data_IF_183851679637
#
_entry.id   IF_183851679637
#
_cell.length_a   1.000
_cell.length_b   1.000
_cell.length_c   1.000
_cell.angle_alpha   90.00
_cell.angle_beta   90.00
_cell.angle_gamma   90.00
#
_symmetry.space_group_name_H-M   'P 1'
#
loop_
_entity.id
_entity.type
_entity.pdbx_description
1 polymer ?
#
# COMPACT_ATOMS: atom_id res chain seq x y z
N UNK A 1 49.08 -3.15 -33.37
CA UNK A 1 48.73 -2.24 -32.67
C UNK A 1 47.36 -2.33 -32.20
N UNK A 2 46.14 -2.49 -31.06
CA UNK A 2 45.51 -2.56 -30.68
C UNK A 2 44.40 -1.26 -31.08
N UNK A 3 43.56 -1.51 -32.01
CA UNK A 3 42.83 -0.18 -32.27
C UNK A 3 41.97 0.63 -31.39
N UNK A 4 42.27 1.47 -31.38
CA UNK A 4 41.84 2.54 -30.32
C UNK A 4 40.27 2.78 -30.61
N UNK A 5 39.31 2.10 -30.37
CA UNK A 5 38.04 2.32 -30.18
C UNK A 5 37.49 1.31 -28.67
N UNK A 6 37.43 2.07 -27.82
CA UNK A 6 36.72 2.83 -26.61
C UNK A 6 36.90 3.66 -25.28
N UNK A 7 37.46 4.37 -25.92
CA UNK A 7 37.61 5.81 -24.73
C UNK A 7 36.31 6.16 -25.06
N UNK A 8 35.71 6.53 -26.38
CA UNK A 8 34.64 7.44 -26.03
C UNK A 8 33.21 7.14 -25.83
N UNK A 9 32.82 6.10 -25.54
CA UNK A 9 32.02 5.44 -25.06
C UNK A 9 31.34 5.60 -23.78
N UNK A 10 33.14 5.56 -22.89
CA UNK A 10 32.73 5.46 -21.31
C UNK A 10 32.09 6.55 -20.62
N UNK A 11 31.93 8.45 -21.76
CA UNK A 11 31.74 9.61 -21.03
C UNK A 11 30.52 9.42 -21.21
N UNK A 12 29.30 9.28 -22.02
CA UNK A 12 28.02 9.01 -22.07
C UNK A 12 27.25 8.12 -21.11
N UNK A 13 28.51 6.89 -20.56
CA UNK A 13 27.74 5.62 -20.18
C UNK A 13 27.83 6.10 -18.48
N UNK A 14 29.12 6.81 -18.20
CA UNK A 14 28.99 7.37 -16.54
C UNK A 14 27.83 8.39 -16.90
N UNK A 15 27.50 9.21 -17.56
CA UNK A 15 26.41 10.38 -17.56
C UNK A 15 25.21 9.45 -17.46
N UNK A 16 25.01 8.63 -17.70
CA UNK A 16 23.67 7.87 -17.94
C UNK A 16 23.54 7.17 -16.38
N UNK A 17 24.59 6.40 -16.24
CA UNK A 17 24.85 5.47 -14.76
C UNK A 17 25.12 6.17 -13.73
N UNK A 18 25.62 7.56 -13.83
CA UNK A 18 24.96 8.71 -13.08
C UNK A 18 23.58 9.10 -12.93
N UNK A 19 22.86 9.51 -14.26
CA UNK A 19 21.53 9.55 -13.97
C UNK A 19 20.46 8.48 -13.53
N UNK A 20 20.71 7.43 -13.98
CA UNK A 20 20.35 6.36 -13.17
C UNK A 20 19.95 6.19 -11.44
N UNK A 21 21.51 6.63 -11.39
CA UNK A 21 22.24 5.91 -10.06
C UNK A 21 21.40 6.66 -8.88
N UNK A 22 21.11 8.80 -9.66
CA UNK A 22 20.40 9.88 -9.17
C UNK A 22 18.83 9.57 -9.06
N UNK A 23 18.21 9.34 -10.19
CA UNK A 23 16.48 8.13 -10.54
C UNK A 23 16.18 7.42 -9.34
N UNK A 24 17.24 6.41 -9.23
CA UNK A 24 16.99 5.05 -8.32
C UNK A 24 16.45 5.31 -6.67
N UNK A 25 17.81 6.86 -6.66
CA UNK A 25 18.06 7.47 -4.82
C UNK A 25 16.92 8.32 -5.50
N UNK A 26 15.84 8.48 -5.94
CA UNK A 26 14.82 9.26 -5.94
C UNK A 26 15.40 10.70 -5.65
N UNK A 27 15.99 10.78 -6.23
CA UNK A 27 17.05 12.43 -6.63
C UNK A 27 16.76 13.02 -7.81
N UNK A 28 15.23 13.32 -8.00
CA UNK A 28 14.73 13.43 -9.21
C UNK A 28 15.10 14.82 -9.69
N UNK A 29 15.61 15.80 -9.32
CA UNK A 29 15.99 17.11 -9.40
C UNK A 29 17.38 17.37 -10.09
N UNK A 30 18.26 16.50 -9.01
CA UNK A 30 19.70 16.09 -9.32
C UNK A 30 19.53 15.46 -10.79
N UNK A 31 19.29 14.77 -10.90
CA UNK A 31 18.80 13.87 -12.32
C UNK A 31 18.81 14.63 -13.61
N UNK A 32 17.53 15.52 -13.24
CA UNK A 32 17.19 16.46 -14.37
C UNK A 32 18.23 17.55 -14.55
N UNK A 33 18.54 18.02 -13.04
CA UNK A 33 19.95 19.20 -13.31
C UNK A 33 21.40 18.68 -14.49
N UNK A 34 21.35 17.28 -13.79
CA UNK A 34 22.54 16.72 -14.14
C UNK A 34 22.65 16.29 -15.61
N UNK A 35 21.55 15.90 -16.75
CA UNK A 35 20.87 15.65 -17.72
C UNK A 35 20.71 17.16 -18.54
N UNK A 36 20.40 18.03 -17.85
CA UNK A 36 20.11 19.37 -18.59
C UNK A 36 21.38 20.26 -19.01
N UNK A 37 22.61 20.34 -17.74
CA UNK A 37 23.75 20.80 -17.91
C UNK A 37 24.33 19.95 -18.53
N UNK A 38 25.02 18.75 -19.13
CA UNK A 38 25.31 17.93 -19.99
C UNK A 38 24.80 18.00 -21.33
N UNK A 39 23.36 18.55 -21.80
CA UNK A 39 22.48 18.87 -23.14
C UNK A 39 23.68 20.44 -23.38
N UNK A 40 23.15 21.22 -22.33
CA UNK A 40 24.00 22.78 -22.59
C UNK A 40 25.71 22.78 -22.88
N UNK A 41 26.50 21.41 -21.91
CA UNK A 41 27.73 21.34 -22.27
C UNK A 41 28.23 21.26 -23.74
N UNK A 42 27.17 19.86 -23.96
CA UNK A 42 27.45 19.51 -25.31
C UNK A 42 26.60 19.52 -26.41
N UNK A 43 26.72 20.87 -26.89
CA UNK A 43 25.47 21.35 -28.33
C UNK A 43 25.94 20.64 -29.25
N UNK A 44 26.80 20.15 -29.66
CA UNK A 44 27.54 19.52 -31.19
C UNK A 44 27.54 17.80 -30.65
N UNK A 45 26.96 17.58 -29.87
CA UNK A 45 26.79 16.31 -29.50
C UNK A 45 25.38 15.44 -30.73
N UNK A 46 25.74 14.00 -30.87
CA UNK A 46 24.78 13.61 -32.47
C UNK A 46 23.09 13.67 -31.42
N UNK A 47 22.75 13.66 -33.02
CA UNK A 47 21.20 14.50 -32.69
C UNK A 47 20.68 13.04 -31.70
N UNK A 48 20.68 11.89 -31.77
CA UNK A 48 20.10 10.75 -30.59
C UNK A 48 20.76 10.80 -28.73
N UNK A 49 22.18 11.55 -29.09
CA UNK A 49 22.16 11.54 -27.43
C UNK A 49 21.42 13.01 -27.15
N UNK A 50 21.36 14.25 -27.83
CA UNK A 50 20.25 15.16 -27.34
C UNK A 50 18.93 15.14 -27.32
N UNK A 51 18.48 13.93 -28.32
CA UNK A 51 16.90 13.43 -27.79
C UNK A 51 17.00 12.26 -26.44
N UNK A 52 18.08 11.45 -26.26
CA UNK A 52 18.04 10.86 -25.03
C UNK A 52 18.31 11.55 -23.89
N UNK A 53 18.80 13.01 -23.73
CA UNK A 53 19.19 13.88 -22.91
C UNK A 53 17.82 14.60 -22.34
N UNK A 54 17.34 14.94 -23.15
CA UNK A 54 15.90 15.42 -23.41
C UNK A 54 14.46 14.68 -22.57
N UNK A 55 14.62 13.24 -23.09
CA UNK A 55 13.42 12.37 -22.65
C UNK A 55 14.24 12.13 -21.32
N UNK A 56 15.16 12.07 -20.89
CA UNK A 56 15.73 11.62 -19.62
C UNK A 56 15.98 12.93 -18.55
N UNK A 57 15.68 14.10 -18.66
CA UNK A 57 14.78 15.18 -18.07
C UNK A 57 13.80 15.06 -17.96
N UNK A 58 12.99 14.33 -18.81
CA UNK A 58 11.24 14.75 -18.80
C UNK A 58 10.91 13.61 -17.76
N UNK A 59 11.90 12.24 -18.04
CA UNK A 59 11.35 10.75 -17.35
C UNK A 59 11.71 11.37 -15.69
N UNK A 60 12.81 12.07 -15.40
CA UNK A 60 12.78 12.44 -13.70
C UNK A 60 11.64 13.13 -12.97
N UNK A 61 11.24 13.99 -14.43
CA UNK A 61 10.29 14.61 -13.97
C UNK A 61 8.55 14.22 -14.24
N UNK A 62 8.55 12.82 -14.75
CA UNK A 62 7.27 12.06 -14.91
C UNK A 62 7.24 11.28 -13.37
N UNK A 63 8.86 10.88 -13.56
CA UNK A 63 9.16 9.99 -12.01
C UNK A 63 8.58 10.71 -10.90
N UNK A 64 9.34 11.62 -10.65
CA UNK A 64 8.84 12.68 -9.33
C UNK A 64 7.40 13.06 -9.55
N UNK A 65 6.74 13.25 -10.31
CA UNK A 65 5.30 13.64 -10.22
C UNK A 65 4.54 12.06 -9.76
N UNK A 66 5.06 10.80 -10.37
CA UNK A 66 4.20 9.57 -9.91
C UNK A 66 4.25 9.43 -8.79
N UNK A 67 5.64 9.44 -7.87
CA UNK A 67 5.97 9.40 -6.52
C UNK A 67 5.51 10.54 -5.61
N UNK A 68 5.15 11.65 -6.46
CA UNK A 68 3.98 12.17 -5.56
C UNK A 68 2.95 12.10 -5.52
N UNK A 69 1.97 11.18 -6.40
CA UNK A 69 0.90 10.68 -6.18
C UNK A 69 -0.30 11.88 -6.90
N UNK A 70 0.62 13.04 -7.26
CA UNK A 70 -0.41 14.26 -7.59
C UNK A 70 -1.29 13.99 -8.47
N UNK A 71 -1.05 13.25 -8.94
CA UNK A 71 -1.98 12.71 -10.12
C UNK A 71 -3.47 12.44 -9.82
N UNK A 72 -3.59 11.97 -8.43
CA UNK A 72 -4.97 11.21 -8.05
C UNK A 72 -5.54 12.74 -7.55
N UNK A 73 -4.97 13.86 -7.60
CA UNK A 73 -5.01 15.53 -6.44
C UNK A 73 -5.91 15.74 -7.88
N UNK A 74 -6.29 15.40 -9.15
CA UNK A 74 -6.36 16.26 -9.88
C UNK A 74 -8.09 16.34 -10.15
N UNK A 75 -9.16 16.92 -9.97
CA UNK A 75 -10.79 16.75 -9.80
C UNK A 75 -11.12 16.56 -11.21
N UNK A 76 -11.67 15.30 -11.48
CA UNK A 76 -12.63 15.03 -12.34
C UNK A 76 -14.02 16.62 -12.61
N UNK A 77 -13.90 17.55 -12.53
CA UNK A 77 -14.77 18.60 -12.54
C UNK A 77 -15.12 19.41 -11.76
N UNK A 78 -13.69 19.68 -11.65
CA UNK A 78 -13.33 21.40 -10.32
C UNK A 78 -12.76 22.58 -11.32
N UNK A 79 -13.62 23.17 -10.85
CA UNK A 79 -13.28 24.86 -11.75
C UNK A 79 -11.87 25.68 -11.16
N UNK A 80 -10.53 24.51 -10.88
CA UNK A 80 -9.28 25.66 -11.05
C UNK A 80 -9.10 25.94 -12.25
N UNK A 81 -9.34 26.79 -12.96
CA UNK A 81 -8.90 27.15 -13.91
C UNK A 81 -7.72 27.34 -14.78
N UNK A 82 -6.96 26.66 -13.68
CA UNK A 82 -5.38 26.69 -14.18
C UNK A 82 -4.28 25.88 -13.86
N UNK A 83 -4.94 24.70 -13.52
CA UNK A 83 -3.99 23.22 -13.47
C UNK A 83 -4.46 22.76 -14.54
N UNK A 84 -3.63 22.33 -15.78
CA UNK A 84 -3.66 21.80 -17.23
C UNK A 84 -3.74 20.54 -16.34
N UNK A 85 -4.59 19.66 -17.22
CA UNK A 85 -4.97 18.05 -16.92
C UNK A 85 -3.84 17.61 -17.16
N UNK A 86 -2.44 17.68 -17.09
CA UNK A 86 -1.47 16.93 -17.51
C UNK A 86 -1.38 15.68 -16.45
N UNK A 87 -2.03 15.10 -16.70
CA UNK A 87 -2.47 13.83 -16.26
C UNK A 87 -0.90 13.02 -16.31
N UNK A 88 -0.80 12.63 -15.25
CA UNK A 88 0.92 11.47 -15.45
C UNK A 88 0.61 10.70 -16.78
N UNK A 89 -0.62 10.05 -17.76
CA UNK A 89 -0.48 9.50 -18.65
C UNK A 89 -0.21 10.24 -20.02
N UNK A 90 -0.67 11.09 -19.35
CA UNK A 90 -0.03 12.49 -20.63
C UNK A 90 1.39 12.57 -21.01
N UNK A 91 2.09 12.56 -19.45
CA UNK A 91 3.28 12.62 -19.50
C UNK A 91 4.16 11.65 -20.01
N UNK A 92 3.89 10.19 -19.55
CA UNK A 92 4.48 9.10 -20.01
C UNK A 92 3.42 9.06 -21.44
N UNK A 93 2.87 9.35 -21.85
CA UNK A 93 2.81 9.16 -23.48
C UNK A 93 3.76 9.79 -24.50
N UNK A 94 3.85 10.84 -23.62
CA UNK A 94 4.66 12.09 -24.36
C UNK A 94 6.05 11.20 -24.54
N UNK A 95 6.49 10.99 -22.99
CA UNK A 95 7.86 10.41 -22.86
C UNK A 95 7.99 9.29 -24.17
N UNK A 96 6.78 8.34 -23.63
CA UNK A 96 7.25 7.18 -24.55
C UNK A 96 7.64 7.36 -26.11
N UNK A 97 6.89 8.96 -26.89
CA UNK A 97 6.76 9.09 -27.88
C UNK A 97 7.95 10.00 -28.09
N UNK A 98 8.74 10.54 -27.59
CA UNK A 98 10.09 11.01 -27.64
C UNK A 98 11.14 9.46 -27.19
N UNK A 99 11.31 8.96 -25.96
CA UNK A 99 12.16 7.79 -26.40
C UNK A 99 11.98 6.73 -27.44
N UNK A 100 10.90 6.58 -28.02
CA UNK A 100 10.82 6.03 -29.84
C UNK A 100 11.29 7.02 -30.52
N UNK A 101 11.57 7.94 -30.60
CA UNK A 101 12.10 8.89 -31.72
C UNK A 101 13.59 8.35 -31.78
N UNK A 102 14.10 8.53 -30.29
CA UNK A 102 15.72 7.67 -30.19
C UNK A 102 15.98 6.20 -30.85
N UNK A 103 14.99 5.66 -30.24
CA UNK A 103 15.00 4.05 -30.60
C UNK A 103 15.03 4.11 -32.29
N UNK A 104 14.17 4.90 -33.45
CA UNK A 104 14.12 4.86 -34.57
C UNK A 104 15.39 5.48 -35.20
N UNK A 105 15.93 6.68 -34.46
CA UNK A 105 16.91 7.49 -34.62
C UNK A 105 18.16 6.70 -34.60
N UNK A 106 18.31 5.81 -33.60
CA UNK A 106 19.48 5.24 -33.29
C UNK A 106 19.61 3.80 -34.32
N UNK A 107 18.16 3.20 -35.20
CA UNK A 107 18.39 1.88 -35.87
C UNK A 107 18.65 2.76 -37.12
N UNK A 108 18.52 3.98 -37.88
CA UNK A 108 18.75 4.86 -38.76
C UNK A 108 19.97 5.16 -39.23
N UNK A 109 20.94 5.18 -38.13
CA UNK A 109 22.30 5.98 -37.89
C UNK A 109 23.42 4.37 -38.28
N UNK A 110 22.54 4.10 -39.67
CA UNK A 110 23.97 3.46 -40.37
C UNK A 110 24.76 3.80 -41.31
N UNK A 111 25.74 3.71 -40.56
CA UNK A 111 27.16 4.62 -40.84
C UNK A 111 27.82 6.13 -40.19
N UNK A 112 26.71 6.31 -39.24
CA UNK A 112 27.34 7.20 -38.23
C UNK A 112 28.62 7.23 -37.45
N UNK A 113 29.23 8.14 -36.88
CA UNK A 113 30.81 8.38 -36.02
C UNK A 113 31.04 8.05 -34.93
N UNK A 114 29.76 7.18 -34.21
CA UNK A 114 29.76 6.48 -33.28
C UNK A 114 28.63 5.02 -32.62
N UNK A 115 28.54 4.59 -33.72
CA UNK A 115 27.90 3.37 -33.89
C UNK A 115 27.64 2.52 -32.73
N UNK A 116 28.40 2.29 -31.62
CA UNK A 116 28.32 1.87 -30.31
C UNK A 116 27.22 2.00 -29.23
N UNK A 117 27.83 3.75 -29.41
CA UNK A 117 26.74 4.57 -28.67
C UNK A 117 25.11 4.94 -29.01
N UNK A 118 25.03 4.67 -30.72
CA UNK A 118 23.55 4.73 -31.05
C UNK A 118 22.96 3.41 -31.11
N UNK A 119 23.99 2.29 -31.02
CA UNK A 119 22.92 1.07 -30.40
C UNK A 119 22.40 0.60 -28.92
N UNK A 120 23.50 1.60 -28.08
CA UNK A 120 23.20 1.36 -26.86
C UNK A 120 21.80 2.27 -26.37
N UNK A 121 22.13 3.33 -26.83
CA UNK A 121 21.14 4.40 -26.91
C UNK A 121 19.70 3.93 -27.08
N UNK A 122 19.91 3.35 -28.46
CA UNK A 122 18.42 2.92 -29.38
C UNK A 122 17.71 1.65 -28.38
N UNK A 123 18.67 0.39 -27.53
CA UNK A 123 18.79 -0.17 -26.36
C UNK A 123 17.81 0.12 -25.15
N UNK A 124 18.53 1.13 -24.47
CA UNK A 124 18.23 1.27 -23.26
C UNK A 124 16.87 2.58 -23.64
N UNK A 125 16.74 3.14 -24.84
CA UNK A 125 15.41 3.70 -24.77
C UNK A 125 14.23 2.73 -25.25
N UNK A 126 14.70 1.81 -26.02
CA UNK A 126 13.44 0.59 -25.81
C UNK A 126 13.21 0.17 -24.67
N UNK A 127 13.81 -0.34 -23.73
CA UNK A 127 13.69 -0.59 -22.37
C UNK A 127 12.59 0.41 -21.58
N UNK A 128 13.03 1.66 -21.64
CA UNK A 128 13.21 2.63 -20.89
C UNK A 128 11.04 3.14 -21.85
N UNK A 129 10.60 2.76 -22.59
CA UNK A 129 9.34 2.45 -23.37
C UNK A 129 8.81 1.05 -22.60
N UNK A 130 9.02 0.07 -22.24
CA UNK A 130 8.59 -0.55 -21.25
C UNK A 130 7.91 -0.54 -19.88
N UNK A 131 9.10 0.10 -19.30
CA UNK A 131 9.31 0.39 -18.34
C UNK A 131 8.24 1.83 -17.63
N UNK A 132 7.98 2.95 -19.02
CA UNK A 132 6.99 3.82 -18.60
C UNK A 132 5.69 3.62 -18.94
N UNK A 133 5.91 1.98 -19.88
CA UNK A 133 4.37 1.29 -19.81
C UNK A 133 4.19 0.94 -18.48
N UNK A 134 4.95 0.03 -17.67
CA UNK A 134 4.65 -0.67 -17.12
C UNK A 134 3.74 0.42 -15.48
N UNK A 135 4.42 2.28 -15.64
CA UNK A 135 4.39 2.54 -14.82
C UNK A 135 3.14 3.43 -14.93
N UNK A 136 2.59 3.61 -16.40
CA UNK A 136 1.09 3.79 -16.80
C UNK A 136 0.22 2.69 -16.01
N UNK A 137 0.02 1.55 -16.07
CA UNK A 137 -0.17 0.41 -15.92
C UNK A 137 -0.78 0.60 -14.14
N UNK A 138 0.56 0.88 -13.18
CA UNK A 138 0.63 0.70 -11.47
C UNK A 138 -0.18 2.32 -11.84
N UNK A 139 0.18 3.47 -12.26
CA UNK A 139 -0.93 4.58 -12.06
C UNK A 139 -1.72 4.37 -11.97
N UNK A 140 -2.48 3.46 -13.14
CA UNK A 140 -3.48 3.16 -13.08
C UNK A 140 -4.66 2.26 -12.30
N UNK A 141 -3.77 1.18 -11.73
CA UNK A 141 -3.70 0.50 -10.48
C UNK A 141 -4.38 1.18 -9.04
N UNK A 142 -3.38 2.17 -9.26
CA UNK A 142 -3.69 3.12 -7.81
C UNK A 142 -4.69 3.81 -8.31
N UNK A 143 -5.45 4.74 -9.19
CA UNK A 143 -6.44 5.00 -9.64
C UNK A 143 -7.82 4.18 -9.36
N UNK A 144 -7.80 2.83 -9.82
CA UNK A 144 -8.38 2.32 -9.17
C UNK A 144 -8.29 1.80 -7.59
N UNK A 145 -7.45 1.45 -7.18
CA UNK A 145 -7.55 1.59 -5.59
C UNK A 145 -8.51 2.57 -4.78
N UNK A 146 -8.33 4.26 -5.21
CA UNK A 146 -8.79 5.14 -4.90
C UNK A 146 -10.11 5.15 -5.01
N UNK A 147 -10.36 4.92 -6.09
CA UNK A 147 -11.99 4.71 -6.29
C UNK A 147 -12.77 3.95 -5.53
N UNK A 148 -11.91 2.48 -5.24
CA UNK A 148 -12.22 1.43 -4.28
C UNK A 148 -12.36 2.27 -3.00
N UNK A 149 -11.77 3.22 -2.23
CA UNK A 149 -11.63 3.73 -1.15
C UNK A 149 -13.57 4.32 -0.66
N UNK A 150 -14.54 4.28 -1.86
CA UNK A 150 -15.64 4.55 -1.54
C UNK A 150 -16.78 3.28 -1.50
N UNK A 151 -15.69 2.10 -1.92
CA UNK A 151 -16.76 0.87 -1.25
C UNK A 151 -17.02 0.51 -0.84
N UNK A 152 -18.22 -0.56 -0.86
CA UNK A 152 -18.57 -1.14 0.33
C UNK A 152 -17.28 -2.65 0.79
N UNK A 153 -16.69 -3.05 0.18
CA UNK A 153 -15.95 -3.84 0.38
C UNK A 153 -15.01 -3.79 -0.74
N UNK A 154 -13.59 -4.56 -0.52
CA UNK A 154 -12.48 -4.31 -1.43
C UNK A 154 -11.78 -5.70 -1.33
N UNK A 155 -12.33 -5.90 -2.52
CA UNK A 155 -11.82 -7.47 -3.01
C UNK A 155 -10.30 -6.80 -3.07
N UNK A 156 -9.43 -7.71 -2.32
CA UNK A 156 -7.96 -7.72 -2.32
C UNK A 156 -7.12 -8.38 -2.81
N UNK A 157 -7.93 -9.68 -3.14
CA UNK A 157 -7.48 -10.71 -3.65
C UNK A 157 -7.57 -10.60 -5.39
N UNK A 158 -8.66 -10.18 -5.87
CA UNK A 158 -8.59 -9.40 -7.35
C UNK A 158 -6.86 -8.40 -7.72
N UNK A 159 -6.83 -7.47 -6.38
CA UNK A 159 -6.39 -6.43 -6.41
C UNK A 159 -4.52 -7.08 -6.82
N UNK A 160 -4.28 -7.99 -5.90
CA UNK A 160 -3.15 -8.75 -5.70
C UNK A 160 -2.92 -9.81 -7.18
N UNK A 161 -4.07 -10.27 -8.09
CA UNK A 161 -3.37 -10.85 -9.13
C UNK A 161 -3.58 -10.23 -10.76
N UNK A 162 -4.08 -8.34 -10.85
CA UNK A 162 -3.99 -7.51 -11.21
C UNK A 162 -2.57 -7.06 -11.27
N UNK A 163 -1.77 -6.62 -9.63
CA UNK A 163 -0.15 -6.87 -9.45
C UNK A 163 0.36 -7.66 -10.44
N UNK A 164 -0.09 -8.64 -10.33
CA UNK A 164 1.03 -10.22 -9.89
C UNK A 164 1.18 -10.24 -11.76
N UNK A 165 0.18 -10.03 -12.51
CA UNK A 165 0.01 -9.67 -13.95
C UNK A 165 0.67 -8.78 -14.85
N UNK A 166 0.76 -7.76 -13.74
CA UNK A 166 1.68 -6.27 -14.35
C UNK A 166 3.10 -7.01 -14.07
N UNK A 167 3.36 -7.41 -13.06
CA UNK A 167 4.93 -7.82 -12.33
C UNK A 167 5.10 -9.20 -13.80
N UNK A 168 4.64 -9.66 -14.12
CA UNK A 168 5.01 -10.88 -14.86
C UNK A 168 5.11 -10.17 -16.43
N UNK A 169 4.36 -9.59 -16.81
CA UNK A 169 4.22 -8.86 -18.23
C UNK A 169 5.99 -7.90 -18.39
N UNK A 170 6.26 -7.39 -17.20
CA UNK A 170 7.49 -6.13 -17.20
C UNK A 170 8.20 -6.72 -16.60
N UNK A 171 8.79 -7.56 -15.98
CA UNK A 171 9.68 -7.79 -15.17
C UNK A 171 10.58 -8.17 -15.62
N UNK A 172 10.72 -8.53 -16.67
CA UNK A 172 11.93 -9.49 -17.84
C UNK A 172 12.36 -8.29 -19.06
N UNK A 173 11.57 -6.81 -18.85
CA UNK A 173 11.39 -6.15 -20.18
C UNK A 173 12.72 -4.92 -20.41
N UNK A 174 13.20 -4.61 -18.85
CA UNK A 174 14.27 -3.53 -18.78
C UNK A 174 15.17 -4.05 -17.55
N UNK A 175 16.53 -4.72 -18.20
CA UNK A 175 17.02 -5.77 -17.51
C UNK A 175 18.56 -4.98 -17.72
N UNK A 176 18.78 -4.18 -18.65
CA UNK A 176 19.98 -3.97 -18.75
C UNK A 176 20.74 -3.39 -17.54
N UNK A 177 22.14 -3.88 -17.26
CA UNK A 177 22.43 -3.30 -16.16
C UNK A 177 22.98 -1.60 -15.72
N UNK A 178 22.25 -0.40 -16.80
CA UNK A 178 22.24 0.19 -16.86
C UNK A 178 21.24 1.23 -15.85
N UNK A 179 19.95 0.02 -16.37
CA UNK A 179 18.57 0.06 -15.75
C UNK A 179 18.36 -0.23 -14.41
N UNK A 180 19.46 -1.14 -13.88
CA UNK A 180 19.28 -1.83 -12.39
C UNK A 180 18.88 -1.26 -11.69
N UNK A 181 18.86 0.37 -11.19
CA UNK A 181 18.69 0.82 -10.26
C UNK A 181 16.95 1.52 -10.26
N UNK A 182 16.38 1.29 -11.76
CA UNK A 182 15.07 1.54 -11.99
C UNK A 182 14.14 -0.45 -11.87
N UNK A 183 14.85 -1.33 -12.46
CA UNK A 183 14.17 -2.19 -12.18
C UNK A 183 14.30 -2.87 -10.78
N UNK A 184 15.32 -2.32 -9.82
CA UNK A 184 14.92 -2.89 -8.42
C UNK A 184 13.94 -1.67 -7.51
N UNK A 185 13.99 -0.28 -8.48
CA UNK A 185 12.64 0.24 -7.80
C UNK A 185 11.41 -0.32 -8.09
N UNK A 186 11.32 -0.82 -9.26
CA UNK A 186 9.56 -1.26 -9.56
C UNK A 186 9.55 -2.43 -9.22
N UNK A 187 10.29 -3.25 -9.06
CA UNK A 187 10.01 -3.99 -8.30
C UNK A 187 9.68 -4.53 -6.67
N UNK A 188 10.61 -3.57 -6.07
CA UNK A 188 10.38 -3.54 -4.83
C UNK A 188 9.30 -2.10 -4.39
N UNK A 189 8.85 -1.50 -5.28
CA UNK A 189 6.83 -1.06 -5.19
C UNK A 189 5.94 -2.08 -5.27
N UNK A 190 6.26 -2.52 -6.06
CA UNK A 190 5.03 -3.74 -6.72
C UNK A 190 5.30 -5.42 -5.67
N UNK A 191 6.34 -5.42 -5.00
CA UNK A 191 6.46 -6.51 -4.10
C UNK A 191 5.69 -5.92 -2.65
N UNK A 192 6.40 -4.58 -2.47
CA UNK A 192 5.60 -4.43 -1.19
C UNK A 192 4.00 -4.18 -1.64
N UNK A 193 3.64 -3.92 -2.18
CA UNK A 193 1.75 -3.56 -2.66
C UNK A 193 1.58 -4.83 -2.49
N UNK A 194 2.22 -5.65 -3.21
CA UNK A 194 1.20 -6.90 -3.18
C UNK A 194 1.68 -7.90 -1.99
N UNK A 195 2.34 -7.84 -1.56
CA UNK A 195 2.74 -8.06 0.38
C UNK A 195 1.25 -8.02 0.87
N UNK A 196 1.43 -6.66 1.12
CA UNK A 196 0.02 -5.78 1.92
C UNK A 196 -1.04 -5.87 1.21
N UNK A 197 -1.46 -5.84 0.22
CA UNK A 197 -2.81 -6.52 -0.36
C UNK A 197 -3.29 -8.03 0.37
N UNK A 198 -2.07 -8.70 -0.39
CA UNK A 198 -2.39 -10.42 0.57
C UNK A 198 -2.08 -10.08 1.89
N UNK A 199 -1.80 -9.54 2.72
CA UNK A 199 -1.96 -9.59 4.31
C UNK A 199 -3.19 -8.83 4.42
N UNK A 200 -3.67 -7.85 3.93
CA UNK A 200 -5.04 -7.39 4.02
C UNK A 200 -6.21 -8.54 4.03
N UNK A 201 -5.82 -9.00 2.58
CA UNK A 201 -6.52 -10.37 2.39
C UNK A 201 -6.66 -11.45 3.08
N UNK A 202 -5.71 -12.32 3.28
CA UNK A 202 -5.03 -12.76 4.70
C UNK A 202 -5.46 -12.46 5.86
N UNK A 203 -5.31 -11.12 6.41
CA UNK A 203 -6.38 -11.05 7.83
C UNK A 203 -7.73 -11.13 7.74
N UNK A 204 -8.60 -10.32 6.78
CA UNK A 204 -9.72 -10.97 6.23
C UNK A 204 -10.42 -12.45 6.21
N UNK A 205 -9.30 -13.26 5.71
CA UNK A 205 -9.47 -14.62 5.84
C UNK A 205 -9.56 -15.80 7.09
N UNK A 206 -9.04 -14.54 8.46
CA UNK A 206 -8.53 -14.71 9.56
C UNK A 206 -7.31 -16.19 9.22
N UNK A 207 -6.60 -15.72 8.46
CA UNK A 207 -5.21 -16.73 8.55
C UNK A 207 -3.65 -16.00 8.58
N UNK A 208 -3.86 -16.62 9.88
CA UNK A 208 -2.37 -16.06 10.78
C UNK A 208 -0.89 -15.82 10.15
N UNK A 209 -0.54 -17.42 9.81
CA UNK A 209 0.77 -17.50 9.45
C UNK A 209 1.01 -16.49 8.11
N UNK A 210 -0.24 -17.06 7.15
CA UNK A 210 0.29 -16.68 5.50
C UNK A 210 0.28 -14.48 6.18
N UNK A 211 -0.43 -14.21 7.08
CA UNK A 211 -0.46 -13.01 6.97
C UNK A 211 0.68 -12.42 7.60
N UNK A 212 1.08 -13.42 8.75
CA UNK A 212 2.17 -12.28 9.24
C UNK A 212 3.59 -12.66 8.44
N UNK A 213 3.57 -13.21 7.44
CA UNK A 213 4.57 -13.44 6.59
C UNK A 213 4.81 -12.50 5.59
N UNK A 214 3.28 -12.00 4.78
CA UNK A 214 3.17 -11.27 4.41
C UNK A 214 3.54 -9.60 4.75
N UNK A 215 3.28 -9.34 5.98
CA UNK A 215 3.35 -8.46 6.83
C UNK A 215 4.67 -7.93 6.87
N UNK A 216 5.55 -9.48 7.30
CA UNK A 216 6.97 -9.27 7.72
C UNK A 216 7.51 -8.94 6.18
N UNK A 217 7.50 -9.49 5.21
CA UNK A 217 8.27 -9.41 3.70
C UNK A 217 7.79 -7.93 3.57
N UNK A 218 6.65 -7.48 3.75
CA UNK A 218 6.18 -5.80 3.56
C UNK A 218 7.00 -5.06 4.10
N UNK A 219 7.66 -5.36 5.24
CA UNK A 219 7.87 -4.39 6.45
C UNK A 219 9.77 -4.35 6.04
N UNK A 220 10.39 -5.43 5.91
CA UNK A 220 11.76 -5.77 5.71
C UNK A 220 11.85 -4.94 4.72
N UNK A 221 11.08 -5.11 3.33
CA UNK A 221 11.31 -4.37 1.89
C UNK A 221 11.51 -2.88 2.25
N UNK A 222 10.01 -2.21 3.30
CA UNK A 222 10.23 -1.06 3.47
C UNK A 222 11.11 -0.46 4.80
N UNK A 223 11.91 -1.13 5.14
CA UNK A 223 12.66 -0.78 5.92
C UNK A 223 14.14 -0.69 4.62
N UNK A 224 14.09 -1.85 4.09
CA UNK A 224 15.19 -1.99 2.68
C UNK A 224 14.98 -0.33 1.84
N UNK A 225 13.52 0.16 1.69
CA UNK A 225 13.65 1.52 0.86
C UNK A 225 13.72 2.55 1.67
N UNK A 226 13.61 2.84 2.94
CA UNK A 226 13.57 3.36 3.99
C UNK A 226 15.62 4.25 4.16
N UNK A 227 16.31 3.03 4.14
CA UNK A 227 17.55 3.58 4.16
C UNK A 227 18.31 4.43 2.75
N UNK A 228 17.44 4.42 1.72
CA UNK A 228 17.69 5.03 0.57
C UNK A 228 17.64 6.58 1.00
N UNK A 229 16.63 6.83 2.22
CA UNK A 229 16.54 8.25 2.44
C UNK A 229 17.34 8.41 3.73
N UNK A 230 17.53 7.59 4.27
CA UNK A 230 18.30 7.90 5.78
C UNK A 230 19.80 8.31 5.61
N UNK A 231 20.62 7.48 4.49
CA UNK A 231 21.43 8.11 3.54
C UNK A 231 21.73 9.52 3.33
N UNK A 232 20.64 9.71 2.56
CA UNK A 232 20.55 11.09 1.85
C UNK A 232 20.40 12.13 2.74
N UNK A 233 19.94 11.78 3.77
CA UNK A 233 20.41 12.98 5.33
C UNK A 233 21.01 13.29 5.54
N UNK A 234 22.22 11.69 5.69
CA UNK A 234 23.53 11.90 6.81
C UNK A 234 24.19 12.71 6.00
N UNK A 235 24.52 12.53 4.23
CA UNK A 235 25.06 13.40 3.17
C UNK A 235 25.11 14.98 3.03
N UNK A 236 24.22 15.35 3.83
CA UNK A 236 23.38 16.51 3.59
C UNK A 236 24.23 17.58 4.61
N UNK A 237 24.17 16.62 5.81
CA UNK A 237 24.45 17.17 7.40
C UNK A 237 26.08 17.40 7.66
N UNK A 238 26.68 16.54 6.65
CA UNK A 238 28.14 16.95 6.51
C UNK A 238 28.78 18.05 5.72
N UNK A 239 28.02 18.99 4.92
CA UNK A 239 28.24 20.13 3.97
C UNK A 239 27.62 21.08 4.49
N UNK A 240 28.68 21.52 5.84
CA UNK A 240 28.61 23.22 5.96
C UNK A 240 27.62 24.10 6.64
N UNK A 241 27.59 24.73 7.67
CA UNK A 241 26.65 25.89 8.42
C UNK A 241 26.40 26.63 7.07
N UNK A 242 24.99 26.84 6.98
CA UNK A 242 24.68 27.89 6.45
C UNK A 242 23.55 27.73 5.45
N UNK A 243 22.35 28.07 6.12
CA UNK A 243 20.63 27.54 5.13
C UNK A 243 20.48 26.23 5.56
N UNK A 244 19.09 26.01 6.30
CA UNK A 244 18.66 24.78 6.65
C UNK A 244 17.79 24.53 5.31
N UNK A 245 18.79 23.62 4.32
CA UNK A 245 18.01 23.16 3.16
C UNK A 245 17.01 22.23 3.39
N UNK A 246 15.64 22.35 3.40
CA UNK A 246 14.47 21.15 3.51
C UNK A 246 15.12 20.17 3.16
N UNK A 247 15.18 19.34 4.59
CA UNK A 247 14.90 18.02 4.26
C UNK A 247 14.55 16.89 3.11
N UNK A 248 15.37 16.43 2.74
CA UNK A 248 14.11 15.73 1.37
C UNK A 248 13.68 14.93 1.95
N UNK A 249 12.23 15.03 2.06
CA UNK A 249 11.04 13.72 2.62
C UNK A 249 10.74 12.88 1.67
N UNK A 250 11.09 12.08 2.64
CA UNK A 250 10.16 10.63 1.34
C UNK A 250 9.27 10.76 0.60
N UNK A 251 9.16 10.80 -0.36
CA UNK A 251 7.99 10.33 -1.34
C UNK A 251 6.63 10.10 -1.05
N UNK A 252 5.40 10.98 -0.93
CA UNK A 252 3.97 10.58 -0.58
C UNK A 252 3.69 9.01 -0.58
N UNK A 253 4.34 8.45 -2.12
CA UNK A 253 4.04 6.98 -2.27
C UNK A 253 4.78 6.09 -1.30
N UNK A 254 5.78 6.42 -1.13
CA UNK A 254 6.70 5.36 0.36
C UNK A 254 5.78 5.60 1.82
N UNK A 255 5.27 6.93 1.92
CA UNK A 255 4.93 7.14 3.56
C UNK A 255 3.26 7.30 3.32
N UNK A 256 2.83 6.64 2.42
CA UNK A 256 1.37 6.10 2.36
C UNK A 256 1.72 4.10 2.51
N UNK A 257 2.57 3.95 2.24
CA UNK A 257 2.64 2.68 1.97
C UNK A 257 3.56 2.28 3.63
N UNK A 258 4.03 2.74 3.89
CA UNK A 258 4.65 2.75 5.29
C UNK A 258 3.07 2.84 6.20
N UNK A 259 2.08 3.68 6.13
CA UNK A 259 1.10 4.00 6.65
C UNK A 259 0.29 2.79 6.82
N UNK A 260 -0.32 2.29 5.56
CA UNK A 260 -1.40 1.14 5.25
C UNK A 260 -0.32 -0.20 6.00
N UNK A 261 1.10 -0.32 5.72
CA UNK A 261 1.47 -1.46 7.14
C UNK A 261 0.78 -1.65 8.08
N UNK A 262 1.08 -0.19 8.81
CA UNK A 262 1.05 0.24 9.67
C UNK A 262 -0.47 -0.24 10.57
N UNK A 263 -1.37 0.42 9.58
CA UNK A 263 -2.55 0.13 9.53
C UNK A 263 -3.23 -1.58 9.70
N UNK A 264 -2.53 -2.05 8.96
CA UNK A 264 -2.95 -3.72 8.28
C UNK A 264 -2.16 -4.41 9.85
N UNK A 265 -0.66 -3.95 10.03
CA UNK A 265 -0.17 -4.20 11.70
C UNK A 265 -0.89 -4.27 12.66
N UNK A 266 -1.58 -2.83 12.93
CA UNK A 266 -2.87 -2.39 14.37
C UNK A 266 -3.70 -3.61 13.56
N UNK A 267 -4.25 -3.89 12.49
CA UNK A 267 -5.49 -4.45 12.18
C UNK A 267 -5.65 -6.04 12.86
N UNK A 268 -4.02 -6.49 12.14
CA UNK A 268 -3.43 -7.73 12.46
C UNK A 268 -3.67 -8.10 14.12
N UNK A 269 -2.76 -7.55 14.75
CA UNK A 269 -2.49 -7.13 15.81
C UNK A 269 -3.64 -7.46 16.67
N UNK A 270 -5.09 -6.72 16.52
CA UNK A 270 -6.42 -6.72 16.95
C UNK A 270 -6.86 -8.36 16.77
N UNK A 271 -6.82 -8.55 15.22
CA UNK A 271 -7.55 -9.96 15.08
C UNK A 271 -6.85 -11.47 15.82
N UNK A 272 -5.79 -11.03 15.68
CA UNK A 272 -5.41 -12.29 16.02
C UNK A 272 -4.62 -11.82 17.66
N UNK A 273 -5.54 -11.10 18.89
CA UNK A 273 -4.73 -10.42 19.82
C UNK A 273 -4.73 -12.07 20.73
N UNK A 274 -5.21 -12.85 20.76
CA UNK A 274 -5.42 -13.83 21.65
C UNK A 274 -4.39 -15.08 21.04
N UNK A 275 -4.18 -14.91 19.97
CA UNK A 275 -2.63 -15.61 19.75
C UNK A 275 -1.29 -15.44 19.89
N UNK A 276 -1.36 -13.93 19.73
CA UNK A 276 -0.33 -12.93 20.28
C UNK A 276 -0.05 -12.93 21.74
N UNK A 277 -0.84 -12.52 22.14
CA UNK A 277 -1.24 -12.53 23.37
C UNK A 277 -0.58 -13.95 24.95
N UNK A 278 -0.82 -14.79 24.20
CA UNK A 278 0.06 -15.94 24.22
C UNK A 278 1.46 -16.29 24.25
N UNK A 279 2.31 -15.13 23.29
CA UNK A 279 3.26 -15.06 23.00
C UNK A 279 3.97 -14.25 23.70
N UNK A 280 3.81 -13.57 24.62
CA UNK A 280 4.51 -12.34 25.11
C UNK A 280 3.26 -11.49 26.49
N UNK A 281 3.84 -11.35 27.22
CA UNK A 281 3.21 -10.57 28.90
C UNK A 281 3.31 -9.33 28.35
N UNK A 282 3.74 -8.53 27.36
CA UNK A 282 3.58 -7.15 26.97
C UNK A 282 3.08 -7.05 26.13
N UNK A 283 1.61 -8.04 25.69
CA UNK A 283 0.80 -7.09 24.69
C UNK A 283 0.09 -6.22 24.41
N UNK A 284 -0.36 -5.96 25.72
CA UNK A 284 -0.72 -4.62 25.99
C UNK A 284 0.18 -3.30 25.79
N UNK A 285 1.32 -3.29 25.93
CA UNK A 285 2.25 -2.33 25.54
C UNK A 285 2.86 -2.22 24.16
N UNK A 286 2.50 -3.15 23.70
CA UNK A 286 3.00 -3.64 21.75
C UNK A 286 1.60 -3.08 21.47
N UNK A 287 0.63 -3.30 21.66
CA UNK A 287 -0.94 -2.81 20.76
C UNK A 287 -1.12 -1.25 21.10
N UNK A 288 -0.47 -0.56 22.44
CA UNK A 288 -0.43 0.79 22.53
C UNK A 288 0.18 2.16 21.97
N UNK A 289 1.23 0.93 21.25
CA UNK A 289 2.12 1.43 20.31
C UNK A 289 1.73 1.51 18.44
N UNK A 290 0.83 0.78 18.55
CA UNK A 290 -0.32 0.47 17.14
C UNK A 290 -0.75 1.66 16.80
N UNK A 291 -1.18 2.23 15.20
CA UNK A 291 -1.50 3.34 15.16
C UNK A 291 -2.91 2.83 14.58
N UNK A 292 -4.40 2.66 14.33
CA UNK A 292 -4.72 3.38 16.13
C UNK A 292 -4.67 1.91 16.99
N UNK A 293 -4.66 2.36 17.99
CA UNK A 293 -4.62 1.27 18.99
C UNK A 293 -5.96 0.62 19.47
N UNK A 294 -6.40 0.02 18.61
CA UNK A 294 -8.03 -0.85 18.98
C UNK A 294 -8.25 -1.18 20.04
N UNK A 295 -7.10 -1.56 20.95
CA UNK A 295 -7.38 -2.71 22.31
C UNK A 295 -7.90 -1.14 23.49
N UNK A 296 -6.87 -0.37 23.33
CA UNK A 296 -6.79 0.85 24.29
C UNK A 296 -8.45 1.51 24.47
N UNK A 297 -8.48 1.88 22.91
CA UNK A 297 -9.81 2.14 22.46
C UNK A 297 -11.15 1.57 23.33
N UNK A 298 -10.76 -0.06 22.79
CA UNK A 298 -12.21 -0.64 22.98
C UNK A 298 -12.24 -0.69 24.32
N UNK A 299 -10.93 -0.76 25.32
CA UNK A 299 -11.20 -0.95 27.00
C UNK A 299 -11.48 0.63 27.44
N UNK A 300 -10.91 1.30 27.06
CA UNK A 300 -11.56 2.81 27.08
C UNK A 300 -13.05 3.14 27.13
N UNK A 301 -13.38 2.75 25.98
CA UNK A 301 -14.62 2.78 25.92
C UNK A 301 -15.76 1.67 26.87
N UNK A 302 -15.08 0.44 27.33
CA UNK A 302 -15.92 -0.25 28.15
C UNK A 302 -16.14 0.68 29.84
N UNK A 303 -15.02 0.86 29.85
CA UNK A 303 -14.47 2.01 31.30
C UNK A 303 -15.15 2.92 31.46
N UNK A 304 -15.30 3.46 30.30
CA UNK A 304 -16.11 4.66 30.00
C UNK A 304 -17.60 4.63 30.48
N UNK A 305 -18.52 3.63 29.54
CA UNK A 305 -19.72 3.58 29.64
C UNK A 305 -20.61 2.44 30.22
N UNK A 306 -19.36 1.63 30.89
CA UNK A 306 -19.32 0.14 31.86
C UNK A 306 -20.46 -0.88 30.90
N UNK A 307 -19.45 -1.11 29.75
CA UNK A 307 -20.04 -1.94 28.95
C UNK A 307 -19.35 -3.53 29.69
N UNK A 308 -19.97 -4.53 29.31
CA UNK A 308 -19.80 -5.65 29.99
C UNK A 308 -18.88 -6.21 29.70
N UNK A 309 -19.11 -6.60 28.12
CA UNK A 309 -18.09 -7.04 27.21
C UNK A 309 -18.00 -6.68 25.60
N UNK A 310 -17.12 -6.18 24.92
CA UNK A 310 -17.03 -5.82 23.34
C UNK A 310 -16.34 -7.17 23.23
N UNK A 311 -16.76 -7.94 22.13
CA UNK A 311 -16.17 -9.27 21.62
C UNK A 311 -16.85 -8.82 19.97
N UNK A 312 -15.22 -9.30 19.66
CA UNK A 312 -15.00 -9.40 17.79
C UNK A 312 -15.33 -10.57 17.11
N UNK A 313 -16.25 -11.36 16.70
CA UNK A 313 -16.65 -12.43 16.33
C UNK A 313 -16.90 -12.65 14.91
N UNK A 314 -15.86 -14.36 14.69
CA UNK A 314 -15.71 -14.43 13.47
C UNK A 314 -17.42 -16.05 13.30
N UNK A 315 -17.31 -15.89 11.76
CA UNK A 315 -18.34 -16.87 11.52
C UNK A 315 -17.67 -17.62 10.57
N UNK A 316 -17.58 -18.66 11.33
CA UNK A 316 -16.70 -19.94 10.56
C UNK A 316 -17.57 -21.11 9.22
N UNK A 317 -18.94 -20.25 9.29
CA UNK A 317 -19.33 -20.99 8.22
C UNK A 317 -19.32 -20.61 6.90
N UNK A 318 -18.93 -21.82 6.03
CA UNK A 318 -18.24 -21.85 4.80
C UNK A 318 -16.96 -21.92 5.00
N UNK A 319 -16.29 -21.86 6.29
CA UNK A 319 -14.87 -21.59 6.13
C UNK A 319 -14.35 -23.49 6.26
N UNK A 320 -14.08 -24.02 5.06
CA UNK A 320 -13.90 -25.69 5.24
C UNK A 320 -12.50 -26.05 5.85
N UNK A 321 -11.68 -24.79 5.95
CA UNK A 321 -10.33 -24.75 6.93
C UNK A 321 -10.18 -24.15 7.81
N UNK A 322 -11.19 -24.16 8.67
CA UNK A 322 -11.07 -23.33 10.00
C UNK A 322 -10.66 -24.38 10.96
N UNK A 323 -9.28 -24.01 11.38
CA UNK A 323 -8.39 -24.74 12.44
C UNK A 323 -8.46 -23.42 13.44
N UNK A 324 -9.14 -23.02 13.83
CA UNK A 324 -9.22 -22.20 15.65
C UNK A 324 -8.09 -20.53 15.63
N UNK A 325 -7.85 -20.53 16.44
CA UNK A 325 -7.06 -19.24 16.96
C UNK A 325 -4.82 -19.72 16.33
N UNK A 326 -4.76 -18.67 15.77
CA UNK A 326 -2.87 -18.65 15.82
C UNK A 326 -3.12 -19.86 14.72
N UNK A 327 -1.64 -20.42 14.54
CA UNK A 327 -1.05 -21.38 13.72
C UNK A 327 -1.20 -22.58 13.91
N UNK A 328 -1.39 -23.32 12.75
CA UNK A 328 -2.24 -24.95 13.03
C UNK A 328 -1.28 -25.49 11.89
N UNK A 329 -0.90 -26.84 12.01
CA UNK A 329 -0.28 -27.47 10.94
C UNK A 329 -0.65 -27.77 9.57
N UNK A 330 -0.59 -27.83 8.79
CA UNK A 330 -1.66 -28.01 7.07
C UNK A 330 -1.98 -29.38 7.54
N UNK A 331 -1.41 -30.14 7.74
CA UNK A 331 -1.74 -31.55 8.20
C UNK A 331 -2.71 -31.94 9.33
N UNK A 332 -2.71 -31.15 10.29
CA UNK A 332 -3.57 -31.37 11.14
C UNK A 332 -5.29 -31.26 10.79
N UNK A 333 -5.54 -32.96 11.36
CA UNK A 333 -6.97 -33.11 11.03
C UNK A 333 -8.15 -32.03 12.40
N UNK A 334 -8.84 -31.43 12.33
CA UNK A 334 -10.00 -31.11 13.31
C UNK A 334 -11.30 -31.05 12.61
N UNK A 335 -11.89 -31.08 13.25
CA UNK A 335 -13.62 -31.48 13.03
C UNK A 335 -14.03 -30.06 12.66
N UNK A 336 -14.60 -29.65 11.73
CA UNK A 336 -14.95 -28.48 11.57
C UNK A 336 -16.40 -28.15 12.84
N UNK A 337 -16.04 -26.79 13.56
CA UNK A 337 -17.14 -26.28 14.45
C UNK A 337 -18.48 -26.40 14.29
N UNK A 338 -19.40 -26.90 14.83
CA UNK A 338 -20.71 -26.94 14.75
C UNK A 338 -21.22 -26.31 16.06
N UNK A 339 -22.86 -26.19 15.70
CA UNK A 339 -23.51 -25.35 16.52
C UNK A 339 -23.33 -23.84 16.66
N UNK A 340 -22.84 -23.64 18.43
CA UNK A 340 -22.64 -22.19 18.93
C UNK A 340 -20.86 -22.30 18.66
N UNK A 341 -20.16 -22.97 18.06
CA UNK A 341 -18.30 -23.46 18.18
C UNK A 341 -18.65 -22.46 16.97
N UNK A 342 -19.58 -22.25 16.08
CA UNK A 342 -19.39 -21.68 14.34
C UNK A 342 -18.93 -20.38 14.51
N UNK A 343 -19.50 -19.53 16.00
CA UNK A 343 -19.52 -18.48 15.98
C UNK A 343 -18.28 -17.87 17.32
N UNK A 344 -16.57 -18.23 17.03
CA UNK A 344 -15.67 -18.14 17.99
C UNK A 344 -15.40 -16.49 18.36
N UNK A 345 -15.07 -16.15 19.38
CA UNK A 345 -14.95 -14.84 19.74
C UNK A 345 -13.33 -14.87 19.54
N UNK A 346 -12.98 -14.10 18.19
CA UNK A 346 -11.36 -13.93 18.53
C UNK A 346 -10.78 -12.85 18.83
N UNK A 347 -11.96 -11.72 19.70
CA UNK A 347 -11.48 -11.56 20.32
C UNK A 347 -12.29 -10.67 21.28
N UNK A 348 -12.17 -10.81 22.82
CA UNK A 348 -13.33 -10.87 23.82
C UNK A 348 -12.01 -10.08 24.94
N UNK A 349 -13.15 -8.57 25.24
CA UNK A 349 -12.37 -7.71 25.80
C UNK A 349 -13.40 -7.21 26.87
N UNK A 350 -13.33 -7.40 28.63
CA UNK A 350 -12.02 -7.26 29.39
C UNK A 350 -11.70 -8.36 29.37
N UNK A 351 -12.30 -9.47 29.40
CA UNK A 351 -12.02 -10.62 29.61
C UNK A 351 -12.78 -12.01 28.78
N UNK A 352 -12.97 -12.72 28.56
CA UNK A 352 -13.71 -13.79 27.92
C UNK A 352 -15.07 -14.02 27.61
N UNK A 353 -15.47 -14.40 26.41
CA UNK A 353 -16.72 -14.31 26.28
C UNK A 353 -17.82 -15.05 27.36
N UNK A 354 -18.94 -13.64 27.20
CA UNK A 354 -19.84 -14.08 28.35
C UNK A 354 -20.57 -14.94 28.07
N UNK A 355 -20.53 -16.52 28.93
CA UNK A 355 -20.98 -17.80 28.23
C UNK A 355 -22.31 -17.24 28.00
N UNK A 356 -23.00 -16.50 29.41
CA UNK A 356 -24.62 -16.67 29.34
C UNK A 356 -25.22 -15.70 28.19
N UNK A 357 -24.58 -14.74 27.87
CA UNK A 357 -24.73 -14.09 26.77
C UNK A 357 -25.04 -14.15 25.56
N UNK A 358 -23.98 -15.50 25.09
CA UNK A 358 -23.83 -16.16 23.91
C UNK A 358 -24.75 -16.02 23.04
N UNK A 359 -25.82 -17.09 23.59
CA UNK A 359 -26.48 -17.99 22.76
C UNK A 359 -27.72 -16.63 21.99
N UNK A 360 -27.79 -15.71 22.84
CA UNK A 360 -28.66 -14.41 22.31
C UNK A 360 -28.10 -13.86 21.23
N UNK A 361 -26.59 -13.68 21.33
CA UNK A 361 -25.74 -12.67 20.60
C UNK A 361 -25.62 -13.91 19.20
N UNK A 362 -25.60 -15.01 18.85
CA UNK A 362 -26.12 -16.25 18.21
C UNK A 362 -27.41 -15.70 16.90
N UNK A 363 -28.51 -16.01 18.27
CA UNK A 363 -29.72 -15.71 17.45
C UNK A 363 -29.98 -14.51 16.93
N UNK A 364 -29.44 -13.09 18.09
CA UNK A 364 -29.11 -11.96 16.65
C UNK A 364 -28.60 -11.51 15.65
N UNK A 365 -27.26 -12.12 15.41
CA UNK A 365 -26.57 -12.58 14.18
C UNK A 365 -27.10 -13.28 13.19
N UNK A 366 -28.12 -13.76 13.50
CA UNK A 366 -28.99 -15.50 12.39
C UNK A 366 -29.96 -14.75 12.22
N UNK A 367 -31.20 -14.02 13.35
CA UNK A 367 -32.25 -13.00 13.09
C UNK A 367 -31.76 -12.21 12.55
N UNK A 368 -30.92 -11.20 12.41
CA UNK A 368 -30.67 -10.14 12.01
C UNK A 368 -29.71 -9.90 11.01
N UNK A 369 -29.30 -11.10 9.97
CA UNK A 369 -28.12 -11.28 9.10
C UNK A 369 -28.86 -10.27 7.84
N UNK A 370 -29.35 -10.11 7.32
CA UNK A 370 -29.92 -8.77 6.76
C UNK A 370 -29.74 -7.60 6.81
N UNK A 371 -29.75 -7.12 7.87
CA UNK A 371 -29.43 -5.98 8.59
C UNK A 371 -27.79 -5.92 8.67
N UNK A 372 -26.75 -7.13 9.33
CA UNK A 372 -25.60 -6.68 9.64
C UNK A 372 -25.21 -7.22 8.35
N UNK A 373 -25.59 -7.42 6.86
CA UNK A 373 -24.99 -7.93 6.07
C UNK A 373 -24.97 -6.69 4.62
N UNK A 374 -25.35 -5.42 4.87
CA UNK A 374 -25.40 -4.56 4.66
C UNK A 374 -24.04 -3.86 4.95
N UNK A 375 -23.11 -3.98 5.87
CA UNK A 375 -21.78 -3.24 6.55
C UNK A 375 -21.89 -2.30 7.18
N UNK A 376 -22.98 -1.16 7.09
CA UNK A 376 -23.31 0.38 7.66
C UNK A 376 -24.15 0.26 8.69
N UNK A 377 -25.09 -0.71 8.73
CA UNK A 377 -25.89 -0.94 10.00
C UNK A 377 -25.55 -1.16 11.46
N UNK A 378 -26.00 -0.51 12.12
CA UNK A 378 -25.65 -1.02 13.87
C UNK A 378 -27.49 -1.23 14.54
N UNK A 379 -26.80 -2.86 14.67
CA UNK A 379 -28.24 -3.74 15.30
C UNK A 379 -28.38 -3.45 16.18
N UNK A 380 -29.14 -2.83 16.83
CA UNK A 380 -29.44 -2.90 18.86
C UNK A 380 -31.04 -3.49 18.60
N UNK A 381 -30.69 -4.56 20.40
CA UNK A 381 -31.58 -5.66 20.71
C UNK A 381 -31.43 -5.42 21.89
N UNK A 382 -32.56 -5.41 22.83
CA UNK A 382 -32.48 -5.29 24.19
C UNK A 382 -33.46 -6.90 24.19
N UNK A 383 -33.45 -7.28 25.11
CA UNK A 383 -33.57 -8.64 25.96
C UNK A 383 -33.58 -8.33 27.07
N UNK A 384 -35.51 -8.58 26.89
CA UNK A 384 -36.24 -7.93 28.72
C UNK A 384 -36.20 -9.24 29.98
N UNK A 385 -36.03 -10.45 29.32
CA UNK A 385 -35.91 -11.52 30.03
C UNK A 385 -34.23 -11.89 30.92
N UNK A 386 -33.48 -11.33 30.45
CA UNK A 386 -31.74 -11.13 30.75
C UNK A 386 -31.61 -9.81 30.85
N UNK A 387 -32.39 -8.78 30.74
CA UNK A 387 -32.31 -7.68 30.78
C UNK A 387 -31.63 -6.59 30.68
N UNK A 388 -30.99 -6.80 29.70
CA UNK A 388 -29.31 -6.72 28.67
C UNK A 388 -29.65 -6.28 27.66
N UNK A 389 -29.02 -4.96 27.01
CA UNK A 389 -29.04 -4.64 25.77
C UNK A 389 -27.34 -4.96 24.78
N UNK A 390 -27.87 -5.42 23.32
CA UNK A 390 -26.99 -5.63 22.90
C UNK A 390 -26.66 -5.12 21.53
N UNK A 391 -25.41 -4.40 21.09
CA UNK A 391 -25.06 -3.46 19.65
C UNK A 391 -24.64 -4.34 19.22
N UNK A 392 -25.03 -4.95 17.78
CA UNK A 392 -23.81 -5.43 16.76
C UNK A 392 -23.67 -4.55 15.58
N UNK A 393 -22.57 -4.68 14.87
CA UNK A 393 -22.22 -4.28 13.44
C UNK A 393 -21.15 -5.06 12.98
N UNK A 394 -21.19 -4.90 11.75
CA UNK A 394 -20.42 -5.80 10.54
C UNK A 394 -18.77 -4.66 9.70
N UNK A 395 -18.29 -4.70 10.34
CA UNK A 395 -16.78 -4.08 9.58
C UNK A 395 -16.56 -5.45 8.42
N UNK A 396 -16.63 -6.48 8.33
CA UNK A 396 -16.22 -7.23 7.19
C UNK A 396 -16.97 -8.47 7.13
N UNK A 397 -17.69 -8.80 6.09
CA UNK A 397 -18.91 -10.18 5.94
C UNK A 397 -18.31 -11.19 6.95
N UNK A 398 -17.52 -11.47 7.03
CA UNK A 398 -17.33 -12.54 8.13
C UNK A 398 -17.36 -12.37 9.80
N UNK A 399 -17.09 -11.05 9.80
CA UNK A 399 -16.47 -10.46 10.88
C UNK A 399 -17.90 -9.44 12.11
N UNK A 400 -17.98 -9.76 13.39
CA UNK A 400 -19.22 -9.18 14.02
C UNK A 400 -18.33 -8.52 14.72
N UNK A 401 -18.56 -7.50 15.14
CA UNK A 401 -18.68 -6.48 16.74
C UNK A 401 -19.71 -6.34 17.49
N UNK A 402 -19.53 -6.77 18.70
CA UNK A 402 -20.95 -7.14 19.44
C UNK A 402 -20.02 -6.45 21.14
N UNK A 403 -21.32 -5.50 21.34
CA UNK A 403 -21.08 -4.53 22.93
C UNK A 403 -22.69 -5.16 23.72
N UNK A 404 -22.20 -5.81 24.69
CA UNK A 404 -23.09 -5.95 25.79
C UNK A 404 -22.99 -4.93 26.94
N UNK A 405 -24.43 -4.88 27.22
CA UNK A 405 -24.68 -4.08 28.41
C UNK A 405 -26.03 -4.75 29.24
N UNK A 406 -25.60 -4.94 30.91
CA UNK A 406 -26.21 -5.55 31.37
C UNK A 406 -27.52 -4.38 32.64
N UNK A 407 -27.91 -3.76 31.23
CA UNK A 407 -28.86 -2.27 31.09
C UNK A 407 -29.84 -2.66 30.35
N UNK A 408 -30.92 -1.96 30.27
CA UNK A 408 -31.83 -1.03 29.27
C UNK A 408 -30.78 0.04 29.00
N UNK A 409 -30.12 0.44 27.21
CA UNK A 409 -29.88 1.14 26.61
C UNK A 409 -30.79 1.44 25.43
N UNK A 410 -31.29 2.66 24.97
CA UNK A 410 -31.71 3.20 24.19
C UNK A 410 -30.53 3.24 22.61
N UNK A 411 -31.48 2.48 21.48
CA UNK A 411 -30.80 2.94 19.98
C UNK A 411 -30.40 4.33 19.94
N UNK A 412 -31.46 4.94 20.31
CA UNK A 412 -30.92 6.32 20.33
C UNK A 412 -29.77 7.19 20.54
N UNK A 413 -28.81 6.29 21.61
CA UNK A 413 -27.81 6.59 22.32
C UNK A 413 -26.82 6.61 20.97
N UNK A 414 -26.81 8.05 20.29
CA UNK A 414 -25.60 8.24 19.46
C UNK A 414 -24.19 7.89 19.99
N UNK A 415 -23.85 7.61 21.12
CA UNK A 415 -22.56 7.31 21.49
C UNK A 415 -22.13 6.30 20.94
N UNK A 416 -23.04 5.40 21.49
CA UNK A 416 -22.61 3.68 20.54
C UNK A 416 -22.27 3.45 19.70
N UNK A 417 -23.78 3.72 18.74
CA UNK A 417 -23.34 3.87 17.37
C UNK A 417 -22.64 4.44 16.52
N UNK A 418 -22.22 5.72 17.06
CA UNK A 418 -20.75 6.44 16.78
C UNK A 418 -19.82 5.61 16.69
N UNK A 419 -19.53 5.05 18.21
CA UNK A 419 -18.34 4.41 18.47
C UNK A 419 -17.98 2.86 17.45
N UNK A 420 -19.11 2.54 17.46
CA UNK A 420 -19.37 0.79 16.37
C UNK A 420 -18.79 1.32 15.02
N UNK A 421 -19.90 2.62 14.55
CA UNK A 421 -19.59 2.98 13.32
C UNK A 421 -18.24 3.65 12.83
N UNK A 422 -17.52 4.23 13.75
CA UNK A 422 -15.89 4.66 13.92
C UNK A 422 -14.93 3.13 13.88
N UNK A 423 -15.37 2.20 14.90
CA UNK A 423 -14.40 1.13 14.79
C UNK A 423 -14.84 0.42 13.38
N UNK A 424 -15.76 0.18 13.01
CA UNK A 424 -16.06 -0.67 12.05
C UNK A 424 -15.19 -0.02 10.43
N UNK A 425 -15.38 1.16 10.27
CA UNK A 425 -15.04 2.06 9.64
C UNK A 425 -13.33 1.81 9.11
N UNK A 426 -12.74 2.53 10.53
CA UNK A 426 -11.41 1.78 10.77
C UNK A 426 -10.69 0.31 10.33
N UNK A 427 -11.60 -0.41 10.73
CA UNK A 427 -11.15 -2.00 10.55
C UNK A 427 -12.03 -1.95 9.41
N UNK A 428 -11.87 -1.61 8.53
CA UNK A 428 -12.41 -2.13 6.85
C UNK A 428 -11.32 -1.47 6.12
N UNK A 429 -10.30 -0.42 6.84
CA UNK A 429 -9.06 0.45 6.49
C UNK A 429 -9.71 0.91 4.80
N UNK A 430 -10.81 1.12 4.31
CA UNK A 430 -11.02 2.15 2.95
C UNK A 430 -10.42 3.33 3.05
N UNK A 431 -9.97 3.92 4.57
CA UNK A 431 -9.34 5.05 4.75
C UNK A 431 -8.48 5.50 3.86
N UNK A 432 -7.47 4.32 4.43
CA UNK A 432 -6.16 3.70 3.38
C UNK A 432 -5.87 4.49 2.29
N UNK A 433 -7.16 3.60 1.34
CA UNK A 433 -6.99 4.02 0.14
C UNK A 433 -7.16 5.35 -0.66
N UNK A 434 -8.25 5.88 0.36
CA UNK A 434 -8.41 7.53 0.31
C UNK A 434 -7.23 8.30 0.52
N UNK A 435 -6.15 7.51 1.11
CA UNK A 435 -4.64 8.71 1.80
C UNK A 435 -4.05 8.44 0.75
N UNK A 436 -4.24 7.94 -0.57
CA UNK A 436 -3.56 7.67 -1.59
C UNK A 436 -3.25 9.12 -2.10
N UNK A 437 -4.30 9.90 -2.05
CA UNK A 437 -4.28 11.14 -2.43
C UNK A 437 -3.94 12.26 -2.08
N UNK A 438 -2.13 12.62 -1.82
CA UNK A 438 -2.06 14.07 -1.21
C UNK A 438 -3.05 14.96 -0.68
N UNK A 439 -2.58 15.56 0.83
CA UNK A 439 -3.68 16.26 1.46
C UNK A 439 -4.91 15.79 1.96
N UNK A 440 -5.37 14.70 1.89
CA UNK A 440 -6.71 14.09 2.22
C UNK A 440 -6.59 13.83 3.75
N UNK A 441 -7.12 14.56 3.95
CA UNK A 441 -7.36 14.16 6.18
C UNK A 441 -7.64 12.97 5.92
N UNK A 442 -7.18 12.36 6.99
CA UNK A 442 -7.76 10.63 7.35
C UNK A 442 -7.95 10.87 8.63
#
# INVERSE_FOLDING_TARGET
>A
MIPPTSAQVTAEQNVLQTFFSHLGNFSYDKAKDHVEKEKEGNKSAGASWSLMLAALAHLAAAQKAYHSMSFLGQKQGGQLFFSRKDSIRTNYTSLYNELKKVVTTGRNAVGGTAPHLEELLSHLSEQLCYFVQAHMEIADFYEKMYTLSSQKFINAEELVKILEAILKKYSSRFHHPTLSPLESGFQLEVDVLAHLLKAQFLIYEWKFLPALVNLHNAHTKLQTWGQIFEKQKETKKHLFGGQSQKVAQPPHLFLWLMKFKNLLLAKFSFYFHEALSRQTSEMKTLTAKTNPDYFGKISSFIRKYDAVNVSLIYDTRGSENFQGHGYHHPDSYREAPKGMDQYPAVVSLPNDRPIMHWPNVIMIMTDKSADLNTLEKVVHFYDDKVQSTYFLTRPEPNFTIVVIFESKKSERDSHFTSFLNELSQSLKGSRAFASLKPGSKV
#
